data_IF_831005417135
#
_entry.id   IF_831005417135
#
_cell.length_a   1.000
_cell.length_b   1.000
_cell.length_c   1.000
_cell.angle_alpha   90.00
_cell.angle_beta   90.00
_cell.angle_gamma   90.00
#
_symmetry.space_group_name_H-M   'P 1'
#
loop_
_entity.id
_entity.type
_entity.pdbx_description
1 polymer ?
#
# COMPACT_ATOMS: atom_id res chain seq x y z
N UNK A 1 -16.12 15.43 -12.80
CA UNK A 1 -15.08 14.36 -12.65
C UNK A 1 -14.01 14.55 -11.70
N UNK A 2 -13.71 13.52 -11.16
CA UNK A 2 -12.54 13.18 -10.24
C UNK A 2 -11.54 12.76 -10.98
N UNK A 3 -10.58 12.73 -10.41
CA UNK A 3 -9.21 11.36 -11.24
C UNK A 3 -8.76 11.84 -9.68
N UNK A 4 -8.09 10.19 -9.45
CA UNK A 4 -7.22 9.86 -8.20
C UNK A 4 -6.14 9.98 -8.62
N UNK A 5 -4.68 11.02 -8.10
CA UNK A 5 -3.54 11.17 -8.42
C UNK A 5 -2.93 10.24 -7.07
N UNK A 6 -2.83 9.91 -6.45
CA UNK A 6 -2.09 9.62 -5.28
C UNK A 6 -3.09 8.66 -4.45
N UNK A 7 -1.93 7.56 -3.77
CA UNK A 7 -3.17 6.79 -2.33
C UNK A 7 -1.80 5.88 -1.92
N UNK A 8 -2.35 6.31 -0.29
CA UNK A 8 -1.27 5.69 0.61
C UNK A 8 -1.98 4.36 1.23
N UNK A 9 -1.79 3.31 0.95
CA UNK A 9 -2.05 2.23 1.22
C UNK A 9 -1.29 1.24 2.46
N UNK A 10 -2.07 0.43 3.10
CA UNK A 10 -1.84 0.07 4.28
C UNK A 10 -2.20 -1.52 3.90
N UNK A 11 -0.98 -2.75 4.19
CA UNK A 11 -1.45 -4.01 3.94
C UNK A 11 -0.94 -4.80 5.12
N UNK A 12 -1.74 -5.99 5.99
CA UNK A 12 -1.15 -6.97 6.98
C UNK A 12 -0.66 -8.03 5.91
N UNK A 13 0.95 -8.59 5.93
CA UNK A 13 0.98 -9.97 5.10
C UNK A 13 1.27 -10.56 6.85
N UNK A 14 1.55 -12.11 6.42
CA UNK A 14 2.09 -12.72 7.52
C UNK A 14 3.41 -12.81 7.30
N UNK A 15 4.37 -13.13 6.35
CA UNK A 15 5.57 -13.40 5.85
C UNK A 15 6.40 -12.19 5.35
N UNK A 16 7.74 -12.51 5.21
CA UNK A 16 8.60 -11.07 4.44
C UNK A 16 8.43 -11.80 2.78
N UNK A 17 8.00 -12.99 2.85
CA UNK A 17 8.35 -13.57 1.52
C UNK A 17 6.99 -12.85 0.58
N UNK A 18 5.46 -12.66 1.59
CA UNK A 18 3.99 -12.18 1.16
C UNK A 18 4.76 -10.60 0.77
N UNK A 19 5.57 -10.01 1.71
CA UNK A 19 6.32 -8.39 1.45
C UNK A 19 6.46 -8.51 0.24
N UNK A 20 7.61 -9.07 -0.36
CA UNK A 20 8.46 -8.96 -1.31
C UNK A 20 7.60 -9.72 -2.98
N UNK A 21 6.38 -10.34 -2.23
CA UNK A 21 5.33 -11.05 -3.51
C UNK A 21 4.58 -9.82 -3.99
N UNK A 22 4.19 -9.15 -2.73
CA UNK A 22 2.89 -7.81 -2.64
C UNK A 22 3.66 -6.85 -3.81
N UNK A 23 5.30 -6.69 -3.10
CA UNK A 23 6.05 -5.56 -3.95
C UNK A 23 6.13 -5.70 -5.78
N UNK A 24 6.62 -6.71 -5.81
CA UNK A 24 6.59 -7.26 -7.34
C UNK A 24 5.21 -7.28 -8.06
N UNK A 25 4.14 -7.65 -7.56
CA UNK A 25 3.11 -7.10 -7.57
C UNK A 25 2.64 -5.94 -8.35
N UNK A 26 2.80 -4.76 -6.97
CA UNK A 26 3.13 -3.30 -7.50
C UNK A 26 3.76 -2.67 -8.49
N UNK A 27 4.61 -3.43 -8.85
CA UNK A 27 6.05 -2.83 -9.73
C UNK A 27 5.53 -3.30 -11.46
N UNK A 28 4.87 -4.45 -11.53
CA UNK A 28 4.20 -4.76 -12.59
C UNK A 28 2.81 -4.18 -13.09
N UNK A 29 2.29 -3.43 -12.28
CA UNK A 29 1.19 -2.32 -12.44
C UNK A 29 1.94 -1.62 -13.35
N UNK A 30 1.44 -1.13 -14.41
CA UNK A 30 1.78 0.30 -14.95
C UNK A 30 0.76 1.07 -15.56
N UNK A 31 -0.42 1.24 -14.32
CA UNK A 31 -1.55 2.41 -14.49
C UNK A 31 -0.86 3.17 -13.50
N UNK A 32 -0.04 3.05 -12.59
CA UNK A 32 0.45 3.52 -11.56
C UNK A 32 1.96 4.19 -11.40
N UNK A 33 2.65 5.23 -10.78
CA UNK A 33 3.91 4.79 -10.38
C UNK A 33 3.82 4.06 -9.03
N UNK A 34 5.11 3.40 -8.12
CA UNK A 34 5.13 3.26 -6.81
C UNK A 34 5.90 4.12 -6.73
N UNK A 35 5.87 5.19 -5.76
CA UNK A 35 6.72 6.08 -5.25
C UNK A 35 7.05 6.14 -3.97
N UNK A 36 6.71 4.99 -2.74
CA UNK A 36 7.15 4.53 -1.85
C UNK A 36 6.59 3.00 -1.14
N UNK A 37 7.31 2.05 -1.08
CA UNK A 37 7.20 0.96 -0.37
C UNK A 37 8.27 0.49 0.57
N UNK A 38 7.41 0.10 1.95
CA UNK A 38 8.10 -0.04 2.87
C UNK A 38 7.62 -1.30 4.23
N UNK A 39 8.05 -1.83 5.08
CA UNK A 39 7.28 -2.79 5.67
C UNK A 39 7.91 -2.67 7.10
N UNK A 40 6.64 -2.92 8.30
CA UNK A 40 7.85 -3.07 9.70
C UNK A 40 7.16 -4.36 10.31
N UNK A 41 7.81 -5.03 10.98
CA UNK A 41 7.37 -6.67 11.62
C UNK A 41 6.74 -5.84 13.48
N UNK A 42 5.91 -6.72 13.04
CA UNK A 42 4.69 -6.13 14.17
C UNK A 42 4.92 -7.98 14.76
N UNK A 43 4.60 -7.54 16.12
CA UNK A 43 4.51 -8.58 17.00
C UNK A 43 3.39 -8.75 18.04
N UNK A 44 2.57 -9.97 18.23
CA UNK A 44 1.64 -9.97 18.60
C UNK A 44 2.31 -10.75 20.61
N UNK A 45 2.49 -10.04 21.27
CA UNK A 45 2.37 -10.29 22.67
C UNK A 45 1.61 -10.97 23.72
N UNK A 46 1.37 -12.44 24.06
CA UNK A 46 0.58 -12.67 25.51
C UNK A 46 1.53 -13.06 26.46
N UNK A 47 1.32 -13.11 27.78
CA UNK A 47 1.84 -13.00 28.98
C UNK A 47 3.36 -13.17 28.92
N UNK A 48 3.38 -11.72 28.06
CA UNK A 48 5.04 -11.70 28.03
C UNK A 48 5.73 -12.35 26.76
N UNK A 49 5.30 -13.56 26.14
CA UNK A 49 5.57 -14.27 24.68
C UNK A 49 5.19 -13.93 23.70
N UNK A 50 6.11 -13.73 22.55
CA UNK A 50 5.69 -13.56 21.02
C UNK A 50 4.71 -14.61 20.37
N UNK A 51 3.45 -14.90 20.44
CA UNK A 51 2.60 -16.02 19.79
C UNK A 51 2.39 -15.51 18.47
N UNK A 52 2.86 -14.04 18.02
CA UNK A 52 2.43 -14.20 16.77
C UNK A 52 3.94 -12.74 15.67
N UNK A 53 3.58 -13.33 14.55
CA UNK A 53 4.66 -12.00 13.98
C UNK A 53 3.69 -12.02 12.49
N UNK A 54 3.72 -10.87 12.16
CA UNK A 54 3.55 -10.18 11.29
C UNK A 54 3.96 -8.60 10.34
N UNK A 55 3.43 -8.36 9.28
CA UNK A 55 4.18 -7.64 8.66
C UNK A 55 3.80 -6.48 8.12
N UNK A 56 3.36 -5.20 8.42
CA UNK A 56 2.25 -4.18 7.94
C UNK A 56 3.31 -3.36 7.29
N UNK A 57 2.42 -3.26 5.80
CA UNK A 57 3.28 -2.75 5.04
C UNK A 57 2.55 -1.50 4.44
N UNK A 58 3.43 -0.92 3.79
CA UNK A 58 3.06 0.35 3.44
C UNK A 58 3.61 1.16 1.80
N UNK A 59 2.40 1.22 1.06
CA UNK A 59 2.83 1.64 0.13
C UNK A 59 2.40 2.76 -0.58
N UNK A 60 3.10 3.99 -1.47
CA UNK A 60 2.51 5.06 -1.70
C UNK A 60 2.23 4.77 -2.99
N UNK A 61 1.65 5.08 -3.87
CA UNK A 61 1.29 5.30 -5.39
C UNK A 61 0.68 6.50 -5.83
N UNK A 62 1.18 6.74 -6.97
CA UNK A 62 1.27 8.02 -8.21
C UNK A 62 0.53 7.67 -8.81
N UNK A 63 -0.35 7.88 -9.80
CA UNK A 63 -1.09 7.87 -10.77
C UNK A 63 -0.68 9.01 -11.92
N UNK A 64 -1.04 8.75 -13.35
CA UNK A 64 -0.53 9.83 -14.40
C UNK A 64 -1.17 11.00 -14.12
N UNK A 65 0.29 12.27 -13.66
CA UNK A 65 -0.28 13.30 -13.28
C UNK A 65 -0.31 14.68 -15.00
N UNK A 66 0.39 13.73 -15.71
CA UNK A 66 1.15 14.50 -16.50
C UNK A 66 0.05 14.57 -18.29
N UNK A 67 -0.53 13.86 -17.89
CA UNK A 67 -1.60 13.30 -19.33
C UNK A 67 -3.27 12.94 -18.45
N UNK A 68 -3.98 12.66 -19.18
CA UNK A 68 -5.12 12.32 -18.52
C UNK A 68 -5.37 11.08 -17.35
N UNK A 69 -5.32 11.32 -16.33
CA UNK A 69 -5.13 10.36 -15.61
C UNK A 69 -5.79 8.82 -15.83
N UNK A 70 -5.42 8.01 -15.92
CA UNK A 70 -5.73 6.58 -15.51
C UNK A 70 -7.20 6.22 -15.09
N UNK A 71 -7.26 6.60 -13.53
CA UNK A 71 -8.05 6.32 -12.69
C UNK A 71 -9.18 7.29 -12.57
N UNK A 72 -10.48 7.36 -12.82
CA UNK A 72 -11.56 8.22 -12.44
C UNK A 72 -12.00 7.32 -11.07
N UNK A 73 -12.11 8.62 -10.44
CA UNK A 73 -13.05 8.69 -9.60
C UNK A 73 -14.07 9.40 -9.27
N UNK A 74 -15.36 8.94 -9.16
CA UNK A 74 -17.17 9.66 -8.77
C UNK A 74 -17.18 9.82 -7.26
N UNK A 75 -16.45 9.13 -6.86
CA UNK A 75 -17.14 8.94 -4.78
C UNK A 75 -16.32 9.80 -4.17
N UNK A 76 -16.46 10.58 -3.13
CA UNK A 76 -16.04 11.45 -2.13
C UNK A 76 -15.18 10.98 -1.06
N UNK A 77 -14.05 11.08 -0.99
CA UNK A 77 -12.99 10.55 0.10
C UNK A 77 -12.98 11.59 1.28
N UNK A 78 -12.65 11.14 2.48
CA UNK A 78 -12.46 11.71 3.68
C UNK A 78 -11.11 11.77 3.77
N UNK A 79 -10.34 13.13 3.75
CA UNK A 79 -8.71 13.14 3.93
C UNK A 79 -8.76 13.09 4.79
N UNK A 80 -8.35 12.18 5.57
CA UNK A 80 -7.48 11.96 7.07
C UNK A 80 -5.93 13.02 6.98
N UNK A 81 -5.69 13.32 7.20
CA UNK A 81 -4.53 14.27 7.27
C UNK A 81 -3.72 14.39 9.06
#
# INVERSE_FOLDING_TARGET
MKYLLTTTEKYRVGTVEEVEALHEEFLRDNKYTLTSFGYTTKYVKQKGEIVEEYQVVTAKKTFNEEKEPAVEVDVEYEVNF
#
